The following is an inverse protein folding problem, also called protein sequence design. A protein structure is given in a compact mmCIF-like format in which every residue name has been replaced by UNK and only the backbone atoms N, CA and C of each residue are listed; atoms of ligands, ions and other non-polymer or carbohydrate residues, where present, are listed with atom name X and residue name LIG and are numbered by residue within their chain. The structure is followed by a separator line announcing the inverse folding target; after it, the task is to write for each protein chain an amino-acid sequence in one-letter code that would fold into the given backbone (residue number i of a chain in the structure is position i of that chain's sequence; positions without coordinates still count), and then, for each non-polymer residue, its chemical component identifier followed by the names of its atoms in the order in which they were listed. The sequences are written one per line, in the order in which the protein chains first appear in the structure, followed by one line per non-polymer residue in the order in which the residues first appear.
data_IF_402438734837
#
_entry.id   IF_402438734837
#
_cell.length_a   1.000
_cell.length_b   1.000
_cell.length_c   1.000
_cell.angle_alpha   90.00
_cell.angle_beta   90.00
_cell.angle_gamma   90.00
#
_symmetry.space_group_name_H-M   'P 1'
#
loop_
_entity.id
_entity.type
_entity.pdbx_description
1 polymer ?
#
# COMPACT_ATOMS: atom_id res chain seq x y z
N UNK A 1 12.04 6.09 -4.83
CA UNK A 1 11.26 4.68 -4.95
C UNK A 1 10.48 4.80 -3.26
N UNK A 2 8.93 4.74 -3.79
CA UNK A 2 8.47 4.50 -2.35
C UNK A 2 7.97 3.23 -2.32
N UNK A 3 8.17 2.63 -1.10
CA UNK A 3 7.79 1.18 -0.94
C UNK A 3 5.73 1.49 0.27
N UNK A 4 4.90 1.09 -0.50
CA UNK A 4 3.51 0.96 -0.20
C UNK A 4 3.48 -0.56 0.52
N UNK A 5 2.82 -0.19 1.94
CA UNK A 5 2.32 -1.51 3.44
C UNK A 5 0.99 -1.73 2.61
N UNK A 6 0.74 -2.93 2.52
CA UNK A 6 -0.53 -3.58 1.66
C UNK A 6 -1.91 -2.61 2.78
N UNK A 7 -1.53 -2.48 3.97
CA UNK A 7 -2.76 -1.92 5.15
C UNK A 7 -3.05 -0.55 4.33
N UNK A 8 -1.60 0.28 4.02
CA UNK A 8 -1.83 1.75 3.19
C UNK A 8 -3.11 1.44 2.14
N UNK A 9 -2.85 0.76 1.25
CA UNK A 9 -3.74 0.47 0.50
C UNK A 9 -5.41 0.13 0.52
N UNK A 10 -5.16 -0.82 2.02
CA UNK A 10 -6.69 -1.22 2.53
C UNK A 10 -7.42 -0.26 2.93
N UNK A 11 -6.63 0.92 3.94
CA UNK A 11 -6.92 1.82 4.37
C UNK A 11 -7.83 3.09 3.38
N UNK A 12 -6.72 3.18 2.76
CA UNK A 12 -7.46 3.93 1.08
C UNK A 12 -8.57 3.61 0.57
N UNK A 13 -8.70 2.34 -0.04
CA UNK A 13 -9.74 1.85 -0.66
C UNK A 13 -11.39 1.33 0.45
N UNK A 14 -11.06 1.27 1.57
CA UNK A 14 -12.19 0.57 2.09
C UNK A 14 -12.32 2.34 3.13
N UNK A 15 -11.97 3.31 3.80
CA UNK A 15 -12.40 4.21 4.47
C UNK A 15 -13.03 3.73 5.22
N UNK A 16 -12.62 2.74 6.29
CA UNK A 16 -13.38 2.51 7.24
C UNK A 16 -13.35 2.98 8.79
N UNK A 17 -12.02 4.05 8.82
CA UNK A 17 -11.66 4.37 10.00
C UNK A 17 -11.26 6.23 9.41
N UNK A 18 -11.99 6.79 9.94
CA UNK A 18 -11.74 8.06 8.77
C UNK A 18 -10.60 8.74 9.16
N UNK A 19 -9.78 8.89 10.98
CA UNK A 19 -8.33 8.37 10.70
C UNK A 19 -7.27 7.88 10.02
N UNK A 20 -7.57 7.03 9.74
CA UNK A 20 -6.72 6.14 8.95
C UNK A 20 -6.34 6.30 7.93
N UNK A 21 -8.16 6.00 6.95
CA UNK A 21 -8.36 6.92 5.78
C UNK A 21 -7.33 8.06 5.53
N UNK A 22 -7.33 9.37 5.89
CA UNK A 22 -7.18 10.40 5.68
C UNK A 22 -6.09 10.29 6.21
N UNK A 23 -4.76 9.25 6.89
CA UNK A 23 -3.49 9.28 6.55
C UNK A 23 -2.97 8.53 5.60
N UNK A 24 -3.74 7.30 5.06
CA UNK A 24 -3.14 6.83 3.80
C UNK A 24 -3.75 7.63 2.66
N UNK A 25 -4.41 8.57 2.74
CA UNK A 25 -4.77 9.61 1.55
C UNK A 25 -3.20 10.58 1.15
N UNK A 26 -2.82 10.63 2.00
CA UNK A 26 -1.59 11.21 1.73
C UNK A 26 -0.49 10.68 0.56
N UNK A 27 -0.28 9.73 0.93
CA UNK A 27 0.61 9.31 0.59
C UNK A 27 0.34 8.63 -1.08
N UNK A 28 -0.73 7.83 -1.12
CA UNK A 28 -1.61 7.65 -2.05
C UNK A 28 -1.67 8.62 -3.50
N UNK A 29 -2.23 9.78 -2.69
CA UNK A 29 -2.39 11.25 -3.80
C UNK A 29 -1.29 11.81 -3.99
N UNK A 30 0.27 11.39 -3.63
CA UNK A 30 1.08 12.01 -3.99
C UNK A 30 2.03 11.18 -4.93
N UNK A 31 1.26 10.30 -5.41
CA UNK A 31 1.61 9.23 -6.37
C UNK A 31 1.05 9.48 -7.84
N UNK A 32 2.16 9.44 -8.72
CA UNK A 32 1.88 9.55 -10.10
C UNK A 32 2.83 8.07 -10.98
N UNK A 33 2.18 8.33 -12.41
CA UNK A 33 2.80 7.45 -13.32
C UNK A 33 4.67 7.43 -13.25
N UNK A 34 4.68 9.01 -12.96
CA UNK A 34 6.51 9.20 -13.49
C UNK A 34 7.39 8.42 -12.14
N UNK A 35 6.52 8.76 -10.80
CA UNK A 35 6.58 8.37 -9.39
C UNK A 35 5.66 7.49 -9.03
N UNK A 36 5.76 5.98 -9.18
CA UNK A 36 5.13 5.31 -8.64
C UNK A 36 5.33 4.51 -7.44
N UNK A 37 4.25 4.26 -6.95
CA UNK A 37 4.53 2.90 -5.58
C UNK A 37 4.56 1.67 -5.46
N UNK A 38 4.93 0.81 -4.80
CA UNK A 38 5.75 -0.44 -5.04
C UNK A 38 4.82 -1.59 -3.69
N UNK A 39 4.42 -2.29 -4.12
CA UNK A 39 3.88 -3.23 -3.09
C UNK A 39 4.65 -4.78 -3.28
N UNK A 40 5.00 -4.91 -2.40
CA UNK A 40 5.78 -6.16 -1.95
C UNK A 40 5.19 -7.75 -2.52
N UNK A 41 5.21 -8.45 -3.21
CA UNK A 41 4.51 -9.52 -3.46
C UNK A 41 5.56 -10.87 -2.63
N UNK A 42 4.29 -10.85 -1.57
CA UNK A 42 4.87 -12.02 -0.82
C UNK A 42 4.26 -13.43 -0.91
N UNK A 43 5.08 -14.42 -1.45
CA UNK A 43 4.51 -16.21 -1.98
C UNK A 43 4.56 -17.07 -0.75
N UNK A 44 4.51 -18.12 -1.30
CA UNK A 44 4.79 -19.01 -0.19
C UNK A 44 6.18 -19.69 -0.80
N UNK A 45 7.20 -20.09 0.23
CA UNK A 45 8.37 -20.92 -0.03
C UNK A 45 8.56 -22.37 -0.41
N UNK A 46 8.83 -22.30 -1.67
CA UNK A 46 8.53 -23.88 -1.68
C UNK A 46 9.62 -24.54 -1.75
N UNK A 47 10.78 -24.04 -0.62
CA UNK A 47 11.80 -24.78 -0.58
C UNK A 47 12.42 -25.38 0.44
N UNK A 48 11.25 -25.98 1.52
CA UNK A 48 11.34 -27.17 2.60
C UNK A 48 10.53 -28.73 2.07
N UNK A 49 11.15 -29.28 1.43
CA UNK A 49 10.71 -30.68 1.78
C UNK A 49 11.99 -31.33 3.01
#
# INVERSE_FOLDING_TARGET
MIGLDNNVLARYMMQDDAGQAARAARPMESLSVQAPGFVSLVGPDRGRT
#
